data_IF_213566867679
#
_entry.id   IF_213566867679
#
_cell.length_a   1.000
_cell.length_b   1.000
_cell.length_c   1.000
_cell.angle_alpha   90.00
_cell.angle_beta   90.00
_cell.angle_gamma   90.00
#
_symmetry.space_group_name_H-M   'P 1'
#
loop_
_entity.id
_entity.type
_entity.pdbx_description
1 polymer ?
2 non-polymer ?
3 non-polymer ?
4 non-polymer ?
5 water ?
#
# COMPACT_ATOMS: atom_id res chain seq x y z
N UNK A 1 18.35 6.66 17.93
CA UNK A 1 17.48 7.49 17.05
C UNK A 1 16.73 8.53 17.87
N UNK A 2 16.35 9.66 17.24
CA UNK A 2 15.61 10.71 17.95
C UNK A 2 14.12 10.36 17.97
N UNK A 3 13.29 11.23 18.52
CA UNK A 3 11.84 10.99 18.57
C UNK A 3 11.35 10.92 17.13
N UNK A 4 10.19 10.28 16.90
CA UNK A 4 9.61 10.13 15.57
C UNK A 4 9.46 11.42 14.78
N UNK A 5 8.80 12.43 15.36
CA UNK A 5 8.63 13.69 14.62
C UNK A 5 9.95 14.37 14.30
N UNK A 6 10.92 14.27 15.20
CA UNK A 6 12.22 14.89 14.95
C UNK A 6 12.90 14.15 13.80
N UNK A 7 12.77 12.83 13.76
CA UNK A 7 13.39 12.08 12.69
C UNK A 7 12.69 12.37 11.35
N UNK A 8 11.37 12.50 11.36
CA UNK A 8 10.64 12.81 10.13
C UNK A 8 11.14 14.15 9.57
N UNK A 9 11.31 15.14 10.44
CA UNK A 9 11.78 16.45 10.00
C UNK A 9 13.17 16.31 9.43
N UNK A 10 14.02 15.56 10.11
CA UNK A 10 15.37 15.35 9.63
C UNK A 10 15.37 14.72 8.25
N UNK A 11 14.44 13.79 8.00
CA UNK A 11 14.38 13.17 6.69
C UNK A 11 14.03 14.20 5.59
N UNK A 12 13.11 15.13 5.85
CA UNK A 12 12.82 16.16 4.84
C UNK A 12 14.04 17.02 4.58
N UNK A 13 14.75 17.39 5.66
CA UNK A 13 15.95 18.22 5.53
C UNK A 13 17.01 17.50 4.70
N UNK A 14 17.21 16.22 4.97
CA UNK A 14 18.22 15.47 4.23
C UNK A 14 17.83 15.14 2.79
N UNK A 15 16.56 14.85 2.55
CA UNK A 15 16.09 14.51 1.21
C UNK A 15 15.68 15.69 0.33
N UNK A 16 15.44 16.84 0.95
CA UNK A 16 14.91 18.03 0.27
C UNK A 16 13.54 17.73 -0.31
N UNK A 17 12.84 16.76 0.28
CA UNK A 17 11.52 16.41 -0.23
C UNK A 17 10.49 16.45 0.87
N UNK A 18 9.23 16.23 0.51
CA UNK A 18 8.13 16.19 1.47
C UNK A 18 7.92 14.75 1.91
N UNK A 19 7.71 14.58 3.22
CA UNK A 19 7.40 13.29 3.82
C UNK A 19 6.00 13.44 4.40
N UNK A 20 5.17 12.42 4.22
CA UNK A 20 3.83 12.40 4.78
C UNK A 20 3.76 11.13 5.63
N UNK A 21 3.25 11.24 6.86
CA UNK A 21 3.24 10.09 7.73
C UNK A 21 2.11 10.06 8.73
N UNK A 22 1.59 8.85 8.95
CA UNK A 22 0.58 8.63 9.99
C UNK A 22 0.96 7.35 10.72
N UNK A 23 0.81 7.38 12.03
CA UNK A 23 1.00 6.20 12.89
C UNK A 23 -0.36 6.11 13.60
N UNK A 24 -1.05 4.99 13.44
CA UNK A 24 -2.42 4.82 13.97
C UNK A 24 -2.64 3.46 14.65
N UNK A 25 -3.33 3.43 15.79
CA UNK A 25 -3.62 2.16 16.44
C UNK A 25 -4.57 1.41 15.49
N UNK A 26 -4.26 0.16 15.15
CA UNK A 26 -5.12 -0.57 14.21
C UNK A 26 -6.52 -0.91 14.77
N UNK A 27 -6.55 -1.31 16.03
CA UNK A 27 -7.82 -1.68 16.62
C UNK A 27 -8.77 -0.50 16.88
N UNK A 28 -8.25 0.66 17.29
CA UNK A 28 -9.16 1.78 17.59
C UNK A 28 -9.16 2.96 16.64
N UNK A 29 -8.10 3.12 15.86
CA UNK A 29 -8.00 4.27 14.99
C UNK A 29 -7.34 5.47 15.66
N UNK A 30 -6.91 5.32 16.91
CA UNK A 30 -6.22 6.43 17.61
C UNK A 30 -5.03 6.91 16.77
N UNK A 31 -4.97 8.19 16.46
CA UNK A 31 -3.83 8.70 15.72
C UNK A 31 -2.73 9.10 16.70
N UNK A 32 -1.53 8.51 16.56
CA UNK A 32 -0.40 8.82 17.44
C UNK A 32 0.56 9.86 16.90
N UNK A 33 0.91 9.75 15.63
CA UNK A 33 1.81 10.70 15.00
C UNK A 33 1.17 11.09 13.68
N UNK A 34 1.20 12.38 13.35
CA UNK A 34 0.63 12.85 12.11
C UNK A 34 1.55 13.96 11.61
N UNK A 35 2.09 13.79 10.40
CA UNK A 35 2.94 14.81 9.79
C UNK A 35 2.50 14.92 8.33
N UNK A 36 2.05 16.12 7.94
CA UNK A 36 1.53 16.38 6.60
C UNK A 36 0.53 15.30 6.28
N UNK A 37 -0.25 14.93 7.28
CA UNK A 37 -1.20 13.85 7.10
C UNK A 37 -2.38 14.15 6.19
N UNK A 38 -2.63 15.43 5.93
CA UNK A 38 -3.72 15.80 5.06
C UNK A 38 -3.23 16.32 3.72
N UNK A 39 -1.93 16.15 3.46
CA UNK A 39 -1.35 16.55 2.19
C UNK A 39 -1.35 15.36 1.23
N UNK A 40 -1.45 15.65 -0.07
CA UNK A 40 -1.47 14.60 -1.08
C UNK A 40 -0.12 14.07 -1.49
N UNK A 41 -0.08 12.77 -1.69
CA UNK A 41 1.11 12.06 -2.15
C UNK A 41 0.71 10.99 -3.16
N UNK A 42 1.55 10.73 -4.16
CA UNK A 42 1.23 9.69 -5.15
C UNK A 42 1.17 8.34 -4.39
N UNK A 43 0.11 7.55 -4.63
CA UNK A 43 -0.01 6.23 -3.99
C UNK A 43 0.95 5.21 -4.55
N UNK A 44 1.27 5.35 -5.83
CA UNK A 44 2.14 4.37 -6.48
C UNK A 44 1.52 2.98 -6.29
N UNK A 45 2.37 1.96 -6.16
CA UNK A 45 1.88 0.61 -6.03
C UNK A 45 1.13 0.32 -4.74
N UNK A 46 1.11 1.24 -3.78
CA UNK A 46 0.34 0.95 -2.56
C UNK A 46 -1.16 0.86 -2.88
N UNK A 47 -1.58 1.37 -4.04
CA UNK A 47 -3.01 1.29 -4.41
C UNK A 47 -3.46 -0.16 -4.54
N UNK A 48 -2.51 -1.07 -4.76
CA UNK A 48 -2.87 -2.48 -4.97
C UNK A 48 -3.58 -3.13 -3.77
N UNK A 49 -3.31 -2.63 -2.56
CA UNK A 49 -4.00 -3.17 -1.40
C UNK A 49 -5.48 -2.74 -1.45
N UNK A 50 -5.75 -1.46 -1.75
CA UNK A 50 -7.14 -0.98 -1.84
C UNK A 50 -7.89 -1.70 -2.98
N UNK A 51 -7.19 -1.89 -4.10
CA UNK A 51 -7.73 -2.64 -5.22
C UNK A 51 -8.27 -4.01 -4.78
N UNK A 52 -7.44 -4.75 -4.03
CA UNK A 52 -7.87 -6.08 -3.64
C UNK A 52 -8.95 -6.03 -2.56
N UNK A 53 -9.05 -4.92 -1.82
CA UNK A 53 -10.16 -4.78 -0.88
C UNK A 53 -11.43 -4.68 -1.71
N UNK A 54 -11.40 -4.00 -2.86
CA UNK A 54 -12.59 -3.87 -3.71
C UNK A 54 -12.95 -5.25 -4.31
N UNK A 55 -11.94 -6.01 -4.74
CA UNK A 55 -12.18 -7.36 -5.26
C UNK A 55 -12.83 -8.23 -4.18
N UNK A 56 -12.31 -8.16 -2.95
CA UNK A 56 -12.88 -8.96 -1.89
C UNK A 56 -14.33 -8.56 -1.60
N UNK A 57 -14.65 -7.28 -1.73
CA UNK A 57 -16.02 -6.83 -1.49
C UNK A 57 -16.93 -7.48 -2.55
N UNK A 58 -16.46 -7.59 -3.79
CA UNK A 58 -17.26 -8.25 -4.82
C UNK A 58 -17.43 -9.73 -4.49
N UNK A 59 -16.38 -10.35 -3.95
CA UNK A 59 -16.48 -11.77 -3.58
C UNK A 59 -17.53 -11.91 -2.48
N UNK A 60 -17.48 -11.04 -1.48
CA UNK A 60 -18.43 -11.10 -0.38
C UNK A 60 -19.87 -10.97 -0.88
N UNK A 61 -20.07 -10.11 -1.87
CA UNK A 61 -21.40 -9.89 -2.45
C UNK A 61 -21.85 -11.01 -3.38
N UNK A 62 -20.95 -11.94 -3.70
CA UNK A 62 -21.27 -13.04 -4.61
C UNK A 62 -21.12 -12.66 -6.08
N UNK A 63 -20.47 -11.53 -6.36
CA UNK A 63 -20.26 -11.08 -7.74
C UNK A 63 -18.90 -11.46 -8.31
N UNK A 64 -18.11 -12.15 -7.50
CA UNK A 64 -16.77 -12.59 -7.89
C UNK A 64 -16.40 -13.79 -7.06
N UNK A 65 -15.42 -14.56 -7.52
CA UNK A 65 -14.88 -15.71 -6.80
C UNK A 65 -13.36 -15.65 -6.85
N UNK A 66 -12.69 -15.86 -5.73
CA UNK A 66 -11.23 -15.84 -5.76
C UNK A 66 -10.72 -17.01 -6.60
N UNK A 67 -11.55 -18.05 -6.74
CA UNK A 67 -11.21 -19.23 -7.54
C UNK A 67 -11.30 -18.99 -9.05
N UNK A 68 -12.10 -17.99 -9.46
CA UNK A 68 -12.32 -17.80 -10.89
C UNK A 68 -11.05 -17.60 -11.71
N UNK A 69 -10.84 -18.45 -12.70
CA UNK A 69 -9.65 -18.33 -13.51
C UNK A 69 -9.80 -17.34 -14.65
N UNK A 70 -8.85 -16.42 -14.76
CA UNK A 70 -8.83 -15.43 -15.81
C UNK A 70 -7.73 -15.76 -16.81
N UNK A 71 -8.10 -15.86 -18.08
CA UNK A 71 -7.13 -16.14 -19.11
C UNK A 71 -6.89 -14.80 -19.79
N UNK A 72 -5.64 -14.51 -20.03
CA UNK A 72 -5.29 -13.26 -20.65
C UNK A 72 -4.26 -13.55 -21.74
N UNK A 73 -3.92 -12.50 -22.49
CA UNK A 73 -3.00 -12.61 -23.62
C UNK A 73 -1.73 -11.83 -23.39
N UNK A 74 -0.70 -12.15 -24.16
CA UNK A 74 0.55 -11.45 -24.01
C UNK A 74 0.40 -9.95 -24.28
N UNK A 75 -0.50 -9.60 -25.18
CA UNK A 75 -0.73 -8.19 -25.52
C UNK A 75 -1.32 -7.42 -24.32
N UNK A 76 -1.85 -8.15 -23.34
CA UNK A 76 -2.44 -7.50 -22.16
C UNK A 76 -1.38 -7.15 -21.14
N UNK A 77 -0.19 -7.70 -21.30
CA UNK A 77 0.86 -7.44 -20.32
C UNK A 77 1.49 -6.06 -20.39
N UNK A 78 1.77 -5.49 -19.21
CA UNK A 78 2.44 -4.21 -19.08
C UNK A 78 3.75 -4.42 -18.33
N UNK A 79 4.56 -3.36 -18.26
CA UNK A 79 5.85 -3.39 -17.61
C UNK A 79 5.81 -3.94 -16.18
N UNK A 80 6.67 -4.94 -15.93
CA UNK A 80 6.86 -5.61 -14.65
C UNK A 80 5.69 -6.51 -14.29
N UNK A 81 5.79 -7.74 -14.78
CA UNK A 81 4.76 -8.75 -14.61
C UNK A 81 5.47 -10.07 -14.28
N UNK A 82 6.23 -10.10 -13.17
CA UNK A 82 6.96 -11.31 -12.79
C UNK A 82 6.18 -12.58 -12.64
N UNK A 83 4.95 -12.49 -12.19
CA UNK A 83 4.14 -13.69 -12.03
C UNK A 83 3.23 -13.90 -13.24
N UNK A 84 2.52 -12.86 -13.65
CA UNK A 84 1.58 -13.01 -14.75
C UNK A 84 2.21 -13.40 -16.09
N UNK A 85 3.46 -13.00 -16.33
CA UNK A 85 4.09 -13.37 -17.60
C UNK A 85 4.33 -14.88 -17.67
N UNK A 86 4.25 -15.57 -16.53
CA UNK A 86 4.51 -17.01 -16.51
C UNK A 86 3.24 -17.83 -16.73
N UNK A 87 2.09 -17.16 -16.87
CA UNK A 87 0.83 -17.88 -17.00
C UNK A 87 -0.01 -17.55 -18.20
N UNK A 88 0.66 -17.33 -19.32
CA UNK A 88 -0.06 -17.03 -20.56
C UNK A 88 -0.82 -18.25 -21.08
N UNK A 89 -0.30 -19.45 -20.80
CA UNK A 89 -0.96 -20.65 -21.26
C UNK A 89 -2.07 -21.12 -20.33
N UNK A 90 -1.86 -20.99 -19.01
CA UNK A 90 -2.85 -21.50 -18.07
C UNK A 90 -3.71 -20.52 -17.29
N UNK A 91 -3.42 -19.23 -17.38
CA UNK A 91 -4.21 -18.24 -16.67
C UNK A 91 -3.90 -18.20 -15.19
N UNK A 92 -4.60 -17.31 -14.48
CA UNK A 92 -4.43 -17.16 -13.04
C UNK A 92 -5.79 -16.93 -12.41
N UNK A 93 -5.99 -17.41 -11.19
CA UNK A 93 -7.27 -17.15 -10.52
C UNK A 93 -7.27 -15.70 -10.00
N UNK A 94 -8.45 -15.19 -9.73
CA UNK A 94 -8.58 -13.83 -9.21
C UNK A 94 -7.77 -13.74 -7.89
N UNK A 95 -7.83 -14.77 -7.05
CA UNK A 95 -7.06 -14.74 -5.82
C UNK A 95 -5.56 -14.72 -6.09
N UNK A 96 -5.12 -15.51 -7.06
CA UNK A 96 -3.70 -15.53 -7.45
C UNK A 96 -3.29 -14.15 -7.98
N UNK A 97 -4.19 -13.51 -8.73
CA UNK A 97 -3.90 -12.18 -9.23
C UNK A 97 -3.70 -11.17 -8.10
N UNK A 98 -4.56 -11.25 -7.08
CA UNK A 98 -4.37 -10.34 -5.93
C UNK A 98 -3.07 -10.67 -5.21
N UNK A 99 -2.76 -11.96 -5.04
CA UNK A 99 -1.50 -12.27 -4.39
C UNK A 99 -0.32 -11.73 -5.21
N UNK A 100 -0.38 -11.85 -6.54
CA UNK A 100 0.72 -11.35 -7.36
C UNK A 100 0.79 -9.82 -7.28
N UNK A 101 -0.35 -9.16 -7.32
CA UNK A 101 -0.37 -7.69 -7.28
C UNK A 101 0.18 -7.17 -5.95
N UNK A 102 -0.23 -7.78 -4.85
CA UNK A 102 0.21 -7.30 -3.54
C UNK A 102 1.57 -7.82 -3.12
N UNK A 103 1.84 -9.12 -3.31
CA UNK A 103 3.11 -9.66 -2.82
C UNK A 103 4.30 -9.53 -3.75
N UNK A 104 4.05 -9.28 -5.03
CA UNK A 104 5.11 -9.13 -6.02
C UNK A 104 5.02 -7.81 -6.78
N UNK A 105 3.96 -7.05 -6.53
CA UNK A 105 3.68 -5.75 -7.18
C UNK A 105 3.55 -5.93 -8.69
N UNK A 106 3.01 -7.09 -9.08
CA UNK A 106 2.81 -7.44 -10.49
C UNK A 106 1.79 -6.47 -11.13
N UNK A 107 2.24 -5.70 -12.14
CA UNK A 107 1.39 -4.72 -12.75
C UNK A 107 0.28 -5.21 -13.66
N UNK A 108 0.54 -6.27 -14.41
CA UNK A 108 -0.52 -6.78 -15.29
C UNK A 108 -1.59 -7.41 -14.40
N UNK A 109 -1.17 -8.08 -13.34
CA UNK A 109 -2.18 -8.66 -12.43
C UNK A 109 -3.04 -7.52 -11.90
N UNK A 110 -2.42 -6.41 -11.49
CA UNK A 110 -3.18 -5.27 -10.99
C UNK A 110 -4.16 -4.74 -12.02
N UNK A 111 -3.71 -4.61 -13.27
CA UNK A 111 -4.60 -4.11 -14.32
C UNK A 111 -5.77 -5.04 -14.62
N UNK A 112 -5.51 -6.34 -14.62
CA UNK A 112 -6.58 -7.29 -14.88
C UNK A 112 -7.62 -7.15 -13.76
N UNK A 113 -7.17 -7.05 -12.52
CA UNK A 113 -8.09 -6.87 -11.39
C UNK A 113 -8.81 -5.52 -11.47
N UNK A 114 -8.09 -4.48 -11.86
CA UNK A 114 -8.67 -3.14 -11.96
C UNK A 114 -9.85 -3.13 -12.91
N UNK A 115 -9.73 -3.85 -14.03
CA UNK A 115 -10.83 -3.89 -14.98
C UNK A 115 -12.05 -4.53 -14.31
N UNK A 116 -11.86 -5.58 -13.51
CA UNK A 116 -13.01 -6.24 -12.89
C UNK A 116 -13.82 -5.36 -11.93
N UNK A 117 -13.19 -4.32 -11.36
CA UNK A 117 -13.91 -3.46 -10.47
C UNK A 117 -14.35 -2.16 -11.14
N UNK A 118 -14.24 -2.09 -12.47
CA UNK A 118 -14.65 -0.89 -13.17
C UNK A 118 -13.56 0.13 -13.48
N UNK A 119 -12.31 -0.31 -13.51
CA UNK A 119 -11.22 0.60 -13.82
C UNK A 119 -10.95 1.61 -12.72
N UNK A 120 -10.05 2.57 -12.97
CA UNK A 120 -9.71 3.60 -12.00
C UNK A 120 -10.97 4.28 -11.44
N UNK A 121 -11.94 4.57 -12.29
CA UNK A 121 -13.17 5.22 -11.84
C UNK A 121 -13.96 4.33 -10.89
N UNK A 122 -14.01 3.04 -11.20
CA UNK A 122 -14.73 2.09 -10.36
C UNK A 122 -14.07 1.95 -8.99
N UNK A 123 -12.74 1.95 -8.95
CA UNK A 123 -12.06 1.82 -7.67
C UNK A 123 -12.28 3.10 -6.86
N UNK A 124 -12.28 4.24 -7.53
CA UNK A 124 -12.50 5.50 -6.84
C UNK A 124 -13.92 5.54 -6.27
N UNK A 125 -14.88 5.01 -7.02
CA UNK A 125 -16.25 4.96 -6.53
C UNK A 125 -16.32 4.06 -5.30
N UNK A 126 -15.57 2.96 -5.30
CA UNK A 126 -15.54 2.05 -4.15
C UNK A 126 -14.99 2.80 -2.93
N UNK A 127 -13.93 3.57 -3.12
CA UNK A 127 -13.35 4.35 -2.01
C UNK A 127 -14.43 5.30 -1.45
N UNK A 128 -15.17 5.97 -2.34
CA UNK A 128 -16.21 6.88 -1.86
C UNK A 128 -17.27 6.07 -1.08
N UNK A 129 -17.56 4.86 -1.52
CA UNK A 129 -18.55 4.00 -0.85
C UNK A 129 -18.16 3.61 0.56
N UNK A 130 -16.86 3.56 0.86
CA UNK A 130 -16.43 3.22 2.20
C UNK A 130 -16.07 4.48 2.98
N UNK A 131 -16.41 5.64 2.43
CA UNK A 131 -16.17 6.87 3.17
C UNK A 131 -14.85 7.57 2.98
N UNK A 132 -14.08 7.19 1.97
CA UNK A 132 -12.83 7.88 1.69
C UNK A 132 -13.17 8.82 0.55
N UNK A 133 -13.22 10.12 0.84
CA UNK A 133 -13.58 11.11 -0.15
C UNK A 133 -12.37 11.86 -0.67
N UNK A 134 -11.19 11.30 -0.42
CA UNK A 134 -9.95 11.94 -0.81
C UNK A 134 -9.11 11.13 -1.80
N UNK A 135 -8.85 9.88 -1.46
CA UNK A 135 -8.06 9.01 -2.32
C UNK A 135 -8.68 8.88 -3.69
N UNK A 136 -7.86 8.87 -4.74
CA UNK A 136 -8.39 8.75 -6.09
C UNK A 136 -7.42 8.01 -7.01
N UNK A 137 -7.94 7.10 -7.83
CA UNK A 137 -7.12 6.42 -8.82
C UNK A 137 -7.66 6.94 -10.16
N UNK A 138 -6.75 7.34 -11.02
CA UNK A 138 -7.11 7.91 -12.31
C UNK A 138 -6.50 7.17 -13.48
N UNK A 139 -5.39 6.50 -13.25
CA UNK A 139 -4.69 5.80 -14.31
C UNK A 139 -4.45 4.33 -14.02
N UNK A 140 -4.09 3.62 -15.06
CA UNK A 140 -3.81 2.19 -14.97
C UNK A 140 -2.35 2.01 -14.58
N UNK A 141 -2.03 0.77 -14.21
CA UNK A 141 -0.70 0.45 -13.83
C UNK A 141 0.21 0.63 -15.02
N UNK A 142 1.28 1.25 -14.57
CA UNK A 142 2.49 1.72 -15.16
C UNK A 142 2.41 3.26 -15.13
N UNK A 143 1.42 3.87 -15.78
CA UNK A 143 1.33 5.34 -15.77
C UNK A 143 0.94 6.04 -14.45
N UNK A 144 0.37 5.33 -13.49
CA UNK A 144 -0.03 6.00 -12.25
C UNK A 144 1.12 6.42 -11.32
N UNK A 145 2.35 6.06 -11.67
CA UNK A 145 3.50 6.40 -10.84
C UNK A 145 4.29 7.62 -11.33
N UNK A 146 3.76 8.33 -12.32
CA UNK A 146 4.48 9.48 -12.88
C UNK A 146 4.84 10.60 -11.88
N UNK A 147 4.01 10.77 -10.86
CA UNK A 147 4.27 11.77 -9.81
C UNK A 147 4.63 13.18 -10.28
N UNK A 148 3.80 13.78 -11.12
CA UNK A 148 4.05 15.14 -11.59
C UNK A 148 3.70 16.14 -10.47
N UNK A 149 4.50 17.20 -10.30
CA UNK A 149 4.17 18.17 -9.24
C UNK A 149 2.82 18.85 -9.50
N UNK A 150 1.99 18.99 -8.46
CA UNK A 150 0.69 19.64 -8.64
C UNK A 150 -0.42 18.79 -9.25
N UNK A 151 -0.06 17.58 -9.68
CA UNK A 151 -1.01 16.65 -10.29
C UNK A 151 -1.69 15.87 -9.16
N UNK A 152 -3.01 16.02 -9.06
CA UNK A 152 -3.80 15.34 -8.04
C UNK A 152 -4.15 13.89 -8.42
N UNK A 153 -3.87 13.50 -9.66
CA UNK A 153 -4.19 12.14 -10.07
C UNK A 153 -3.44 11.05 -9.29
N UNK A 154 -4.15 9.97 -9.00
CA UNK A 154 -3.55 8.81 -8.36
C UNK A 154 -2.90 9.13 -7.03
N UNK A 155 -3.55 9.95 -6.22
CA UNK A 155 -3.02 10.35 -4.94
C UNK A 155 -3.91 9.94 -3.79
N UNK A 156 -3.31 9.97 -2.60
CA UNK A 156 -4.02 9.75 -1.36
C UNK A 156 -3.38 10.73 -0.36
N UNK A 157 -3.83 10.67 0.88
CA UNK A 157 -3.17 11.43 1.95
C UNK A 157 -2.84 10.38 3.01
N UNK A 158 -1.83 10.64 3.85
CA UNK A 158 -1.52 9.63 4.87
C UNK A 158 -2.74 9.30 5.74
N UNK A 159 -3.48 10.33 6.17
CA UNK A 159 -4.66 10.12 7.01
C UNK A 159 -5.72 9.31 6.29
N UNK A 160 -5.97 9.61 5.02
CA UNK A 160 -6.98 8.87 4.27
C UNK A 160 -6.62 7.42 4.06
N UNK A 161 -5.38 7.19 3.65
CA UNK A 161 -4.92 5.84 3.42
C UNK A 161 -4.93 5.01 4.68
N UNK A 162 -4.50 5.59 5.79
CA UNK A 162 -4.51 4.86 7.04
C UNK A 162 -5.94 4.49 7.44
N UNK A 163 -6.85 5.44 7.36
CA UNK A 163 -8.25 5.16 7.73
C UNK A 163 -8.87 4.13 6.79
N UNK A 164 -8.55 4.20 5.50
CA UNK A 164 -9.09 3.26 4.54
C UNK A 164 -8.56 1.85 4.80
N UNK A 165 -7.27 1.73 5.07
CA UNK A 165 -6.73 0.42 5.35
C UNK A 165 -7.37 -0.13 6.62
N UNK A 166 -7.53 0.71 7.65
CA UNK A 166 -8.17 0.21 8.86
C UNK A 166 -9.60 -0.25 8.55
N UNK A 167 -10.34 0.51 7.76
CA UNK A 167 -11.70 0.10 7.40
C UNK A 167 -11.73 -1.25 6.70
N UNK A 168 -10.80 -1.46 5.77
CA UNK A 168 -10.77 -2.72 5.04
C UNK A 168 -10.36 -3.89 5.91
N UNK A 169 -9.43 -3.68 6.82
CA UNK A 169 -8.92 -4.76 7.64
C UNK A 169 -9.72 -5.09 8.89
N UNK A 170 -10.44 -4.11 9.42
CA UNK A 170 -11.10 -4.33 10.70
C UNK A 170 -12.52 -3.87 10.92
N UNK A 171 -13.10 -3.07 10.02
CA UNK A 171 -14.44 -2.52 10.27
C UNK A 171 -15.65 -3.40 10.02
N UNK A 172 -15.41 -4.60 9.53
CA UNK A 172 -16.48 -5.54 9.21
C UNK A 172 -17.29 -5.15 7.99
N UNK A 173 -16.72 -4.27 7.16
CA UNK A 173 -17.31 -3.91 5.88
C UNK A 173 -17.06 -5.16 5.01
N UNK A 174 -15.86 -5.73 5.11
CA UNK A 174 -15.53 -6.99 4.42
C UNK A 174 -15.85 -8.11 5.41
N UNK A 175 -16.16 -9.29 4.88
CA UNK A 175 -16.45 -10.46 5.70
C UNK A 175 -15.21 -10.83 6.51
N UNK A 176 -15.39 -11.65 7.54
CA UNK A 176 -14.28 -12.09 8.35
C UNK A 176 -13.19 -12.75 7.49
N UNK A 177 -13.60 -13.68 6.61
CA UNK A 177 -12.62 -14.37 5.77
C UNK A 177 -11.89 -13.39 4.86
N UNK A 178 -12.60 -12.42 4.30
CA UNK A 178 -11.97 -11.44 3.42
C UNK A 178 -10.99 -10.55 4.18
N UNK A 179 -11.35 -10.13 5.39
CA UNK A 179 -10.44 -9.32 6.21
C UNK A 179 -9.15 -10.13 6.44
N UNK A 180 -9.30 -11.41 6.77
CA UNK A 180 -8.15 -12.28 7.02
C UNK A 180 -7.29 -12.48 5.78
N UNK A 181 -7.93 -12.59 4.63
CA UNK A 181 -7.22 -12.74 3.37
C UNK A 181 -6.42 -11.48 3.02
N UNK A 182 -7.03 -10.30 3.17
CA UNK A 182 -6.31 -9.08 2.83
C UNK A 182 -5.06 -8.93 3.71
N UNK A 183 -5.21 -9.23 5.00
CA UNK A 183 -4.09 -9.15 5.93
C UNK A 183 -3.00 -10.15 5.53
N UNK A 184 -3.39 -11.37 5.21
CA UNK A 184 -2.39 -12.36 4.87
C UNK A 184 -1.62 -11.96 3.61
N UNK A 185 -2.31 -11.38 2.63
CA UNK A 185 -1.58 -10.93 1.43
C UNK A 185 -0.50 -9.90 1.82
N UNK A 186 -0.80 -8.98 2.73
CA UNK A 186 0.22 -8.01 3.16
C UNK A 186 1.34 -8.69 3.95
N UNK A 187 1.00 -9.68 4.78
CA UNK A 187 2.00 -10.40 5.53
C UNK A 187 2.95 -11.11 4.55
N UNK A 188 2.39 -11.56 3.43
CA UNK A 188 3.16 -12.30 2.43
C UNK A 188 3.99 -11.50 1.43
N UNK A 189 4.06 -10.18 1.58
CA UNK A 189 4.85 -9.36 0.64
C UNK A 189 6.26 -9.92 0.44
N UNK A 190 6.62 -10.17 -0.82
CA UNK A 190 7.95 -10.70 -1.11
C UNK A 190 8.92 -9.62 -1.52
N UNK A 191 8.43 -8.44 -1.86
CA UNK A 191 9.32 -7.39 -2.32
C UNK A 191 10.11 -6.76 -1.18
N UNK A 192 9.41 -6.34 -0.13
CA UNK A 192 10.08 -5.71 0.99
C UNK A 192 9.97 -6.44 2.32
N UNK A 193 8.95 -7.28 2.46
CA UNK A 193 8.76 -7.99 3.71
C UNK A 193 9.97 -8.68 4.31
N UNK A 194 10.54 -9.65 3.58
CA UNK A 194 11.71 -10.37 4.10
C UNK A 194 12.87 -9.43 4.45
N UNK A 195 13.11 -8.42 3.62
CA UNK A 195 14.20 -7.48 3.89
C UNK A 195 13.93 -6.74 5.20
N UNK A 196 12.70 -6.22 5.35
CA UNK A 196 12.37 -5.52 6.59
C UNK A 196 12.53 -6.44 7.80
N UNK A 197 12.08 -7.69 7.72
CA UNK A 197 12.25 -8.59 8.87
C UNK A 197 13.71 -8.75 9.22
N UNK A 198 14.56 -8.80 8.21
CA UNK A 198 15.99 -8.98 8.43
C UNK A 198 16.63 -7.88 9.23
N UNK A 199 16.01 -6.70 9.26
CA UNK A 199 16.57 -5.60 10.03
C UNK A 199 15.71 -5.20 11.23
N UNK A 200 14.62 -5.93 11.45
CA UNK A 200 13.78 -5.61 12.59
C UNK A 200 14.23 -6.40 13.81
N UNK A 201 14.16 -5.78 14.99
CA UNK A 201 14.56 -6.52 16.20
C UNK A 201 13.59 -7.69 16.36
N UNK A 202 14.03 -8.72 17.07
CA UNK A 202 13.18 -9.86 17.33
C UNK A 202 11.91 -9.37 18.02
N UNK A 203 10.79 -9.99 17.67
CA UNK A 203 9.53 -9.67 18.31
C UNK A 203 8.65 -8.68 17.58
N UNK A 204 9.17 -8.04 16.53
CA UNK A 204 8.37 -7.08 15.79
C UNK A 204 7.69 -7.68 14.56
N UNK A 205 6.38 -7.51 14.52
CA UNK A 205 5.49 -7.94 13.45
C UNK A 205 5.59 -6.98 12.26
N UNK A 206 5.62 -7.50 11.04
CA UNK A 206 5.53 -6.61 9.87
C UNK A 206 4.64 -7.22 8.78
N UNK A 207 3.79 -6.38 8.19
CA UNK A 207 2.99 -6.71 7.00
C UNK A 207 3.07 -5.41 6.19
N UNK A 208 3.13 -5.47 4.85
CA UNK A 208 3.30 -4.23 4.14
C UNK A 208 3.04 -4.31 2.65
N UNK A 209 2.94 -3.12 2.06
CA UNK A 209 2.94 -2.98 0.61
C UNK A 209 3.73 -1.69 0.35
N UNK A 210 4.75 -1.76 -0.50
CA UNK A 210 5.53 -0.58 -0.83
C UNK A 210 5.21 -0.08 -2.24
N UNK A 211 5.73 1.11 -2.57
CA UNK A 211 5.54 1.66 -3.89
C UNK A 211 6.70 2.60 -4.21
N UNK A 212 6.89 2.87 -5.50
CA UNK A 212 7.94 3.78 -5.95
C UNK A 212 7.44 4.50 -7.19
N UNK A 213 7.90 5.72 -7.40
CA UNK A 213 7.49 6.48 -8.57
C UNK A 213 8.56 7.48 -8.98
N UNK A 214 8.17 8.40 -9.85
CA UNK A 214 9.08 9.42 -10.34
C UNK A 214 9.31 10.55 -9.35
N UNK A 215 10.32 11.36 -9.65
CA UNK A 215 10.66 12.50 -8.81
C UNK A 215 10.89 12.13 -7.35
N UNK A 216 11.42 10.92 -7.15
CA UNK A 216 11.73 10.45 -5.82
C UNK A 216 10.57 9.83 -5.06
N UNK A 217 9.40 9.73 -5.67
CA UNK A 217 8.27 9.18 -4.93
C UNK A 217 8.59 7.78 -4.39
N UNK A 218 8.21 7.56 -3.14
CA UNK A 218 8.47 6.28 -2.50
C UNK A 218 7.49 6.16 -1.35
N UNK A 219 7.02 4.95 -1.06
CA UNK A 219 6.10 4.86 0.06
C UNK A 219 5.89 3.47 0.56
N UNK A 220 5.26 3.39 1.72
CA UNK A 220 4.93 2.12 2.32
C UNK A 220 3.70 2.26 3.20
N UNK A 221 2.84 1.25 3.11
CA UNK A 221 1.67 1.16 3.98
C UNK A 221 1.96 -0.14 4.75
N UNK A 222 1.93 -0.09 6.07
CA UNK A 222 2.33 -1.25 6.87
C UNK A 222 1.60 -1.41 8.16
N UNK A 223 1.72 -2.63 8.68
CA UNK A 223 1.23 -2.96 10.01
C UNK A 223 2.50 -3.32 10.77
N UNK A 224 2.65 -2.78 11.96
CA UNK A 224 3.86 -2.94 12.76
C UNK A 224 3.54 -3.02 14.23
N UNK A 225 4.31 -3.80 14.97
CA UNK A 225 4.10 -3.81 16.40
C UNK A 225 4.97 -4.78 17.13
N UNK A 226 5.23 -4.53 18.41
CA UNK A 226 6.06 -5.43 19.20
C UNK A 226 5.17 -6.60 19.66
N UNK A 227 5.79 -7.59 20.31
CA UNK A 227 5.08 -8.77 20.80
C UNK A 227 4.39 -9.52 19.67
N UNK A 228 4.97 -9.48 18.48
CA UNK A 228 4.43 -10.17 17.32
C UNK A 228 2.98 -9.88 17.02
N UNK A 229 2.59 -8.63 17.24
CA UNK A 229 1.21 -8.19 17.00
C UNK A 229 1.14 -7.03 16.04
N UNK A 230 0.13 -7.01 15.16
CA UNK A 230 -0.10 -5.90 14.23
C UNK A 230 -0.78 -4.78 15.03
N UNK A 231 -0.01 -4.10 15.86
CA UNK A 231 -0.56 -3.08 16.74
C UNK A 231 -0.93 -1.79 16.05
N UNK A 232 -0.10 -1.36 15.11
CA UNK A 232 -0.34 -0.08 14.46
C UNK A 232 -0.22 -0.10 12.96
N UNK A 233 -0.98 0.78 12.32
CA UNK A 233 -0.87 1.03 10.92
C UNK A 233 0.15 2.19 10.82
N UNK A 234 1.13 2.06 9.93
CA UNK A 234 2.10 3.12 9.70
C UNK A 234 2.12 3.34 8.20
N UNK A 235 1.83 4.57 7.80
CA UNK A 235 1.83 4.95 6.39
C UNK A 235 2.88 6.05 6.22
N UNK A 236 3.83 5.81 5.32
CA UNK A 236 4.84 6.83 5.05
C UNK A 236 4.97 7.04 3.55
N UNK A 237 4.83 8.28 3.11
CA UNK A 237 4.99 8.62 1.70
C UNK A 237 6.06 9.70 1.57
N UNK A 238 6.85 9.62 0.50
CA UNK A 238 7.87 10.62 0.21
C UNK A 238 7.60 11.12 -1.21
N UNK A 239 7.83 12.41 -1.46
CA UNK A 239 7.67 12.91 -2.83
C UNK A 239 8.63 14.08 -3.04
N UNK A 240 8.92 14.33 -4.31
CA UNK A 240 9.75 15.44 -4.74
C UNK A 240 11.13 15.57 -4.09
N UNK A 241 11.88 14.48 -4.18
CA UNK A 241 13.23 14.47 -3.69
C UNK A 241 14.09 13.88 -4.80
N UNK A 242 15.30 14.41 -5.00
CA UNK A 242 16.17 13.89 -6.05
C UNK A 242 17.04 12.73 -5.55
N UNK A 243 16.82 12.29 -4.31
CA UNK A 243 17.67 11.27 -3.72
C UNK A 243 17.63 9.87 -4.34
N UNK A 244 18.75 9.16 -4.19
CA UNK A 244 18.84 7.80 -4.65
C UNK A 244 17.80 6.95 -3.95
N UNK A 245 17.43 5.86 -4.59
CA UNK A 245 16.48 4.92 -4.01
C UNK A 245 17.04 4.43 -2.66
N UNK A 246 18.33 4.13 -2.63
CA UNK A 246 18.95 3.66 -1.38
C UNK A 246 18.73 4.66 -0.24
N UNK A 247 18.90 5.95 -0.49
CA UNK A 247 18.72 6.93 0.58
C UNK A 247 17.25 7.14 0.95
N UNK A 248 16.36 7.03 -0.01
CA UNK A 248 14.94 7.13 0.32
C UNK A 248 14.57 5.93 1.22
N UNK A 249 15.07 4.74 0.89
CA UNK A 249 14.79 3.56 1.71
C UNK A 249 15.38 3.74 3.11
N UNK A 250 16.59 4.29 3.17
CA UNK A 250 17.26 4.51 4.45
C UNK A 250 16.50 5.49 5.34
N UNK A 251 15.94 6.54 4.75
CA UNK A 251 15.19 7.51 5.54
C UNK A 251 13.89 6.91 6.05
N UNK A 252 13.21 6.12 5.21
CA UNK A 252 11.98 5.48 5.69
C UNK A 252 12.35 4.53 6.85
N UNK A 253 13.43 3.76 6.68
CA UNK A 253 13.87 2.85 7.74
C UNK A 253 14.21 3.65 8.98
N UNK A 254 14.82 4.82 8.82
CA UNK A 254 15.15 5.66 9.97
C UNK A 254 13.93 6.10 10.76
N UNK A 255 12.85 6.44 10.06
CA UNK A 255 11.61 6.80 10.73
C UNK A 255 11.11 5.58 11.48
N UNK A 256 11.17 4.41 10.85
CA UNK A 256 10.76 3.19 11.54
C UNK A 256 11.61 2.95 12.79
N UNK A 257 12.92 3.21 12.73
CA UNK A 257 13.79 3.00 13.89
C UNK A 257 13.36 3.90 15.04
N UNK A 258 13.01 5.15 14.72
CA UNK A 258 12.57 6.10 15.73
C UNK A 258 11.29 5.59 16.40
N UNK A 259 10.38 5.02 15.61
CA UNK A 259 9.14 4.47 16.16
C UNK A 259 9.44 3.31 17.10
N UNK A 260 10.34 2.44 16.67
CA UNK A 260 10.71 1.25 17.43
C UNK A 260 11.35 1.61 18.77
N UNK A 261 12.31 2.52 18.72
CA UNK A 261 12.98 2.96 19.94
C UNK A 261 12.13 3.76 20.90
N UNK A 262 11.07 4.40 20.40
CA UNK A 262 10.20 5.22 21.23
C UNK A 262 8.74 4.86 20.98
N UNK A 263 8.44 3.58 21.18
CA UNK A 263 7.11 3.04 20.90
C UNK A 263 5.97 3.42 21.83
N UNK A 264 6.26 3.55 23.13
CA UNK A 264 5.19 3.85 24.08
C UNK A 264 4.82 5.32 24.16
N UNK A 265 3.78 5.69 23.44
CA UNK A 265 3.30 7.07 23.41
C UNK A 265 1.78 7.07 23.40
#
# INVERSE_FOLDING_TARGET
SPQPLEQIKLSESQLSGRVGMIEMDLASGRTLTAWRADERFPMMSTFKVVLCGAVLARVDAGDEQLERKIHYRQQDLVDYSPVSEKHLADGMTVGELCAAAITMSDNSAANLLLATVGGPAGLTAFLRQIGDNVTRLDRWATELNEALPGDARDTTTPASMAATLRKLLTSQRLSARSQRQLLQWMVDDRVAGPLIRSVLPAGWFIADKTGAGERGARGIVALLGPNNKAERIVVIYLRDTPASMAERNQQIAGIGAALIEHWQRLMNLV
#
